data_IF_518396065997
#
_entry.id   IF_518396065997
#
_cell.length_a   1.000
_cell.length_b   1.000
_cell.length_c   1.000
_cell.angle_alpha   90.00
_cell.angle_beta   90.00
_cell.angle_gamma   90.00
#
_symmetry.space_group_name_H-M   'P 1'
#
loop_
_entity.id
_entity.type
_entity.pdbx_description
1 polymer ?
#
# COMPACT_ATOMS: atom_id res chain seq x y z
N UNK A 1 -0.30 -9.91 -22.77
CA UNK A 1 -1.53 -10.31 -22.21
C UNK A 1 -2.29 -9.35 -22.21
N UNK A 2 -3.48 -9.54 -22.93
CA UNK A 2 -4.87 -8.09 -22.95
C UNK A 2 -4.92 -8.00 -21.12
N UNK A 3 -5.21 -6.31 -21.52
CA UNK A 3 -5.25 -5.69 -20.22
C UNK A 3 -6.51 -6.33 -19.28
N UNK A 4 -7.99 -6.88 -19.99
CA UNK A 4 -8.57 -7.67 -19.09
C UNK A 4 -8.28 -8.56 -18.21
N UNK A 5 -7.51 -9.32 -18.93
CA UNK A 5 -6.61 -10.41 -18.21
C UNK A 5 -6.29 -9.93 -16.88
N UNK A 6 -5.20 -9.16 -17.00
CA UNK A 6 -4.43 -9.23 -15.56
C UNK A 6 -5.63 -8.14 -14.75
N UNK A 7 -6.60 -7.13 -14.84
CA UNK A 7 -8.00 -6.85 -14.12
C UNK A 7 -8.41 -8.07 -13.67
N UNK A 8 -9.01 -9.17 -14.59
CA UNK A 8 -9.66 -10.31 -14.18
C UNK A 8 -8.81 -11.36 -12.92
N UNK A 9 -7.83 -11.34 -13.13
CA UNK A 9 -6.80 -11.71 -12.02
C UNK A 9 -6.55 -10.85 -10.69
N UNK A 10 -6.39 -9.76 -11.02
CA UNK A 10 -6.29 -9.46 -9.77
C UNK A 10 -7.74 -9.47 -9.12
N UNK A 11 -8.98 -9.05 -9.64
CA UNK A 11 -10.10 -9.30 -8.71
C UNK A 11 -10.48 -10.53 -8.23
N UNK A 12 -10.17 -11.64 -8.36
CA UNK A 12 -10.13 -12.89 -7.95
C UNK A 12 -9.02 -12.54 -7.20
N UNK A 13 -8.13 -12.62 -7.05
CA UNK A 13 -6.69 -12.06 -5.87
C UNK A 13 -7.35 -11.41 -4.75
N UNK A 14 -8.20 -10.27 -5.16
CA UNK A 14 -8.93 -9.64 -4.10
C UNK A 14 -9.48 -10.05 -3.74
N UNK A 15 -10.57 -10.64 -4.49
CA UNK A 15 -12.33 -11.26 -3.86
C UNK A 15 -11.37 -12.77 -3.01
N UNK A 16 -10.24 -13.14 -3.41
CA UNK A 16 -9.68 -14.59 -2.43
C UNK A 16 -8.97 -13.52 -1.40
N UNK A 17 -8.52 -12.50 -1.30
CA UNK A 17 -7.61 -12.16 -0.20
C UNK A 17 -8.79 -11.43 1.10
N UNK A 18 -10.26 -11.00 0.31
CA UNK A 18 -11.29 -10.83 1.44
C UNK A 18 -11.76 -11.84 1.90
N UNK A 19 -12.02 -13.16 1.09
CA UNK A 19 -12.54 -14.49 1.19
C UNK A 19 -11.69 -14.87 2.56
N UNK A 20 -10.29 -15.04 2.24
CA UNK A 20 -9.41 -15.27 3.48
C UNK A 20 -9.10 -14.44 4.66
N UNK A 21 -9.76 -13.63 4.61
CA UNK A 21 -9.72 -12.37 5.76
C UNK A 21 -11.17 -12.85 6.41
N UNK A 22 -12.54 -12.81 5.89
CA UNK A 22 -13.30 -12.63 6.55
C UNK A 22 -13.91 -14.04 6.73
N UNK A 23 -14.01 -14.86 5.96
CA UNK A 23 -14.41 -16.08 6.56
C UNK A 23 -12.95 -17.15 6.86
N UNK A 24 -11.97 -17.25 6.34
CA UNK A 24 -11.12 -18.34 7.14
C UNK A 24 -10.27 -17.54 8.25
N UNK A 25 -9.81 -16.16 8.24
CA UNK A 25 -9.16 -15.12 9.33
C UNK A 25 -7.74 -15.85 9.36
N UNK A 26 -7.41 -15.88 7.56
CA UNK A 26 -6.29 -16.17 7.49
C UNK A 26 -5.14 -15.25 7.77
N UNK A 27 -3.92 -15.01 8.81
CA UNK A 27 -3.09 -13.83 8.69
C UNK A 27 -2.36 -13.33 7.37
N UNK A 28 -2.30 -14.41 6.16
CA UNK A 28 -1.37 -13.75 5.36
C UNK A 28 -2.80 -13.45 3.92
N UNK A 29 -4.01 -13.30 4.49
CA UNK A 29 -4.92 -12.83 3.41
C UNK A 29 -4.35 -11.72 2.72
N UNK A 30 -3.63 -10.64 3.31
CA UNK A 30 -3.04 -9.64 2.84
C UNK A 30 -1.88 -9.53 1.80
N UNK A 31 -1.65 -10.64 2.02
CA UNK A 31 -0.52 -11.24 0.31
C UNK A 31 -1.66 -11.21 -0.62
N UNK A 32 -2.55 -11.93 -0.74
CA UNK A 32 -3.40 -11.91 -2.18
C UNK A 32 -4.06 -10.68 -2.35
N UNK A 33 -4.45 -10.09 -1.02
CA UNK A 33 -5.68 -8.64 -1.69
C UNK A 33 -4.26 -8.13 -1.91
N UNK A 34 -3.30 -7.65 -1.54
CA UNK A 34 -2.04 -6.44 -2.01
C UNK A 34 -1.83 -7.09 -3.24
N UNK A 35 -1.92 -8.01 -4.14
CA UNK A 35 -1.49 -8.44 -4.95
C UNK A 35 -2.54 -7.87 -5.96
N UNK A 36 -3.60 -8.51 -5.68
CA UNK A 36 -5.12 -7.95 -6.38
C UNK A 36 -5.25 -6.22 -6.63
N UNK A 37 -5.06 -5.76 -5.30
CA UNK A 37 -5.32 -4.33 -5.13
C UNK A 37 -4.17 -3.46 -6.26
N UNK A 38 -2.68 -4.28 -6.28
CA UNK A 38 -1.83 -3.61 -7.24
C UNK A 38 -2.12 -3.70 -8.80
N UNK A 39 -2.45 -5.16 -8.91
CA UNK A 39 -2.80 -5.48 -10.57
C UNK A 39 -3.70 -4.35 -11.38
N UNK A 40 -4.79 -4.13 -10.46
CA UNK A 40 -6.16 -3.17 -10.29
C UNK A 40 -5.82 -1.80 -10.43
N UNK A 41 -4.67 -1.51 -9.21
CA UNK A 41 -4.59 0.08 -9.64
C UNK A 41 -4.16 0.41 -10.32
N UNK A 42 -2.90 -0.44 -10.97
CA UNK A 42 -1.79 -0.49 -12.26
C UNK A 42 -2.88 -0.27 -13.43
N UNK A 43 -3.50 -1.23 -13.38
CA UNK A 43 -4.28 -0.97 -14.73
C UNK A 43 -5.12 0.46 -14.92
N UNK A 44 -5.71 0.95 -13.55
CA UNK A 44 -6.05 2.42 -13.53
C UNK A 44 -5.90 3.40 -14.05
N UNK A 45 -4.43 3.62 -13.30
CA UNK A 45 -3.52 4.56 -13.39
C UNK A 45 -3.15 4.53 -14.93
N UNK A 46 -2.53 3.43 -15.64
CA UNK A 46 -2.50 3.73 -17.07
C UNK A 46 -3.29 4.00 -17.64
N UNK A 47 -5.10 3.96 -17.16
CA UNK A 47 -5.84 4.15 -18.36
C UNK A 47 -6.09 5.44 -18.12
N UNK A 48 -5.58 5.92 -17.25
CA UNK A 48 -6.08 7.53 -17.08
C UNK A 48 -5.19 8.56 -16.61
N UNK A 49 -3.47 8.05 -16.91
CA UNK A 49 -2.72 9.12 -16.69
C UNK A 49 -2.17 9.33 -18.14
N UNK A 50 -1.61 10.18 -18.82
CA UNK A 50 -0.84 10.86 -19.68
C UNK A 50 0.15 9.66 -20.19
N UNK A 51 1.31 9.43 -19.15
CA UNK A 51 2.63 8.35 -19.65
C UNK A 51 2.05 7.06 -18.36
N UNK A 52 2.40 5.86 -19.11
CA UNK A 52 2.57 4.54 -18.19
C UNK A 52 3.46 5.11 -17.32
N UNK A 53 3.04 4.34 -16.47
CA UNK A 53 3.81 4.35 -15.05
C UNK A 53 5.00 3.28 -15.23
N UNK A 54 6.44 3.34 -15.09
CA UNK A 54 7.76 3.29 -15.17
C UNK A 54 7.91 2.22 -16.73
N UNK A 55 7.25 2.94 -17.46
CA UNK A 55 7.41 2.76 -18.94
C UNK A 55 9.02 3.28 -19.42
N UNK A 56 9.47 4.56 -18.89
CA UNK A 56 10.56 5.10 -19.45
C UNK A 56 12.28 4.09 -18.61
N UNK A 57 11.46 3.35 -17.77
CA UNK A 57 12.68 2.97 -16.40
C UNK A 57 13.56 1.66 -17.13
N UNK A 58 14.88 1.55 -17.09
CA UNK A 58 15.75 0.49 -17.16
C UNK A 58 15.80 0.04 -15.99
N UNK A 59 16.36 -1.40 -16.11
CA UNK A 59 16.80 -2.15 -15.37
C UNK A 59 16.90 -2.06 -13.89
N UNK A 60 18.23 -1.37 -13.97
CA UNK A 60 18.98 0.02 -12.96
C UNK A 60 17.98 0.52 -12.30
N UNK A 61 17.14 1.18 -12.71
CA UNK A 61 15.76 1.95 -11.80
C UNK A 61 15.08 1.04 -11.34
N UNK A 62 14.40 -0.35 -12.17
CA UNK A 62 13.27 -0.65 -11.38
C UNK A 62 14.09 -1.75 -9.64
N UNK A 63 15.92 -1.63 -9.70
CA UNK A 63 16.75 -2.31 -9.16
C UNK A 63 16.54 -1.56 -7.66
N UNK A 64 17.14 -0.49 -8.43
CA UNK A 64 17.30 0.92 -7.17
C UNK A 64 15.67 0.91 -6.47
N UNK A 65 14.77 1.26 -7.29
CA UNK A 65 13.49 1.17 -6.43
C UNK A 65 13.08 0.48 -5.54
N UNK A 66 12.76 -1.30 -6.09
CA UNK A 66 12.36 -2.41 -5.08
C UNK A 66 13.49 -2.10 -4.11
N UNK A 67 14.64 -2.11 -3.94
CA UNK A 67 15.91 -2.32 -3.45
C UNK A 67 15.88 -0.83 -1.94
N UNK A 68 15.06 0.19 -1.76
CA UNK A 68 15.35 0.90 -1.64
C UNK A 68 13.99 1.09 -1.00
N UNK A 69 12.91 0.69 -1.54
CA UNK A 69 11.55 0.88 -1.05
C UNK A 69 11.76 -0.32 -0.13
N UNK A 70 12.17 -1.78 -0.48
CA UNK A 70 12.65 -3.21 0.42
C UNK A 70 13.34 -2.73 2.06
N UNK A 71 14.09 -1.83 1.42
CA UNK A 71 15.18 -1.24 2.62
C UNK A 71 13.93 -0.46 3.75
N UNK A 72 13.52 0.23 3.23
CA UNK A 72 12.41 1.28 3.92
C UNK A 72 11.32 0.20 5.08
N UNK A 73 10.94 -0.51 3.78
CA UNK A 73 9.72 -1.34 4.75
C UNK A 73 10.52 -1.89 5.74
N UNK A 74 11.60 -2.64 5.92
CA UNK A 74 12.00 -2.89 6.85
C UNK A 74 11.88 -2.14 8.08
N UNK A 75 12.88 -0.96 7.61
CA UNK A 75 13.63 0.14 8.66
C UNK A 75 12.07 0.63 9.21
N UNK A 76 10.90 0.70 8.73
CA UNK A 76 9.69 0.94 9.22
C UNK A 76 8.98 0.04 10.19
N UNK A 77 9.10 -1.05 9.95
CA UNK A 77 8.82 -2.19 10.64
C UNK A 77 9.15 -2.37 11.54
N UNK A 78 10.26 -2.66 11.51
CA UNK A 78 11.66 -2.38 12.55
C UNK A 78 11.11 -1.57 13.80
N UNK A 79 11.11 -0.33 13.36
CA UNK A 79 11.16 0.94 14.20
C UNK A 79 10.01 0.67 14.84
N UNK A 80 8.48 0.33 14.18
CA UNK A 80 7.41 0.07 14.74
C UNK A 80 7.03 -1.08 15.70
N UNK A 81 8.09 -1.84 15.38
CA UNK A 81 8.05 -3.68 16.63
C UNK A 81 8.55 -2.87 18.04
N UNK A 82 10.21 -2.00 17.51
CA UNK A 82 10.46 -2.15 18.73
C UNK A 82 10.10 -0.38 19.84
N UNK A 83 9.49 -0.11 18.87
CA UNK A 83 8.62 1.26 19.74
C UNK A 83 7.09 0.86 20.16
N UNK A 84 6.78 -0.64 20.17
CA UNK A 84 5.66 -1.54 20.44
C UNK A 84 4.23 -1.36 19.59
N UNK A 85 4.53 -0.48 18.59
CA UNK A 85 3.13 0.00 17.57
C UNK A 85 2.16 -0.93 16.95
N UNK A 86 2.48 -2.16 16.45
CA UNK A 86 2.50 -3.32 16.42
C UNK A 86 3.51 -4.60 16.28
N UNK A 87 2.49 -5.46 16.36
CA UNK A 87 2.57 -7.02 16.40
C UNK A 87 2.03 -7.95 15.55
N UNK A 88 2.62 -8.71 15.23
CA UNK A 88 2.52 -9.87 14.02
C UNK A 88 2.43 -11.48 15.22
N UNK A 89 1.42 -11.93 14.14
CA UNK A 89 1.22 -12.89 14.83
C UNK A 89 1.63 -14.33 13.79
N UNK A 90 3.14 -14.32 13.06
CA UNK A 90 3.74 -14.89 12.91
C UNK A 90 4.69 -15.04 12.77
N UNK A 91 6.15 -15.96 12.55
CA UNK A 91 7.21 -15.92 12.98
C UNK A 91 8.16 -16.66 12.24
N UNK A 92 8.06 -17.28 11.67
CA UNK A 92 8.93 -18.07 10.37
C UNK A 92 9.47 -17.11 9.37
N UNK A 93 10.57 -17.42 9.49
CA UNK A 93 11.86 -16.88 8.35
C UNK A 93 10.91 -17.17 7.27
N UNK A 94 9.88 -17.94 6.45
CA UNK A 94 9.02 -18.07 5.52
C UNK A 94 8.34 -16.87 5.15
N UNK A 95 7.70 -16.68 6.70
CA UNK A 95 6.16 -15.43 7.01
C UNK A 95 7.35 -13.89 6.99
N UNK A 96 8.67 -13.98 7.31
CA UNK A 96 9.18 -12.79 7.19
C UNK A 96 9.25 -12.52 5.57
N UNK A 97 10.22 -13.52 4.72
CA UNK A 97 9.80 -12.88 3.29
C UNK A 97 8.59 -12.85 2.97
N UNK A 98 7.33 -13.62 2.64
CA UNK A 98 6.40 -13.22 2.65
C UNK A 98 5.70 -12.00 3.00
N UNK A 99 6.27 -11.25 4.58
CA UNK A 99 5.79 -10.84 5.11
C UNK A 99 6.34 -9.21 4.21
N UNK A 100 7.76 -8.94 3.98
CA UNK A 100 8.17 -7.89 3.04
C UNK A 100 8.37 -7.97 2.00
N UNK A 101 7.77 -8.90 0.84
CA UNK A 101 7.32 -8.71 -0.18
C UNK A 101 6.26 -8.29 -0.45
N UNK A 102 5.21 -9.05 0.41
CA UNK A 102 3.67 -9.17 0.02
C UNK A 102 2.81 -8.62 0.39
N UNK A 103 3.56 -8.44 2.03
CA UNK A 103 2.62 -7.52 2.71
C UNK A 103 3.23 -6.10 3.23
N UNK A 104 4.54 -5.77 3.21
CA UNK A 104 4.82 -4.21 2.82
C UNK A 104 5.11 -3.98 1.39
N UNK A 105 5.87 -4.47 0.67
CA UNK A 105 6.60 -3.41 -0.95
C UNK A 105 4.95 -3.75 -1.53
N UNK A 106 4.32 -4.74 -1.78
CA UNK A 106 3.66 -4.34 -3.02
C UNK A 106 2.62 -3.95 -2.46
N UNK A 107 1.92 -3.79 -1.22
CA UNK A 107 0.85 -3.02 -0.57
C UNK A 107 1.60 -1.45 -0.79
N UNK A 108 2.62 -1.15 -0.74
CA UNK A 108 3.22 0.48 -0.45
C UNK A 108 3.33 0.65 -1.78
N UNK A 109 3.62 0.01 -3.08
CA UNK A 109 3.39 0.13 -3.86
C UNK A 109 2.01 0.62 -4.61
N UNK A 110 1.24 -0.38 -4.33
CA UNK A 110 -0.10 -0.19 -4.62
C UNK A 110 -1.12 1.27 -3.95
N UNK A 111 -0.05 1.70 -2.65
CA UNK A 111 -0.77 2.78 -2.11
C UNK A 111 -0.34 4.14 -2.97
N UNK A 112 1.04 4.01 -2.93
CA UNK A 112 2.01 4.87 -4.11
C UNK A 112 0.87 5.06 -5.41
N UNK A 113 0.33 4.12 -5.96
CA UNK A 113 -0.43 4.36 -6.84
C UNK A 113 -1.44 4.80 -7.27
N UNK A 114 -2.29 4.60 -5.85
CA UNK A 114 -3.95 5.15 -5.62
C UNK A 114 -3.46 6.33 -5.28
N UNK A 115 -2.46 6.83 -4.61
CA UNK A 115 -2.41 8.61 -4.29
C UNK A 115 -2.21 9.07 -5.85
N UNK A 116 -1.27 8.67 -6.74
CA UNK A 116 -1.23 8.63 -7.99
C UNK A 116 -2.55 9.26 -9.22
N UNK A 117 -2.97 8.00 -8.54
CA UNK A 117 -4.19 8.06 -9.18
C UNK A 117 -5.47 9.39 -8.83
N UNK A 118 -5.56 9.59 -7.45
CA UNK A 118 -6.54 10.94 -6.89
C UNK A 118 -5.56 11.55 -7.23
N UNK A 119 -4.04 11.96 -7.16
CA UNK A 119 -3.64 13.31 -7.78
C UNK A 119 -3.84 13.37 -9.87
N UNK A 120 -4.15 12.69 -10.27
CA UNK A 120 -4.23 12.38 -11.67
C UNK A 120 -5.83 13.05 -11.89
N UNK A 121 -7.23 12.39 -11.03
CA UNK A 121 -8.15 13.00 -10.93
C UNK A 121 -8.40 14.44 -10.72
N UNK A 122 -7.90 15.23 -9.26
CA UNK A 122 -8.09 15.87 -9.23
C UNK A 122 -7.13 17.63 -9.95
N UNK A 123 -5.74 16.89 -10.28
CA UNK A 123 -5.19 17.81 -11.36
C UNK A 123 -6.16 18.19 -12.51
N UNK A 124 -7.38 17.60 -13.01
CA UNK A 124 -8.03 18.40 -13.71
C UNK A 124 -8.86 19.79 -13.41
N UNK A 125 -9.01 19.70 -12.25
CA UNK A 125 -9.70 21.02 -11.61
C UNK A 125 -8.70 21.63 -10.28
N UNK A 126 -8.03 20.94 -9.63
CA UNK A 126 -7.41 21.54 -9.12
C UNK A 126 -5.83 21.90 -9.03
N UNK A 127 -4.98 22.78 -8.08
CA UNK A 127 -3.56 22.71 -8.24
C UNK A 127 -2.61 21.66 -8.40
N UNK A 128 -1.54 21.21 -8.13
CA UNK A 128 -1.00 19.95 -7.67
C UNK A 128 -1.05 19.90 -6.66
N UNK A 129 -0.69 20.78 -5.33
CA UNK A 129 -0.35 21.14 -4.05
C UNK A 129 -2.06 20.16 -3.53
N UNK A 130 -2.96 20.91 -3.82
CA UNK A 130 -3.96 20.83 -3.57
C UNK A 130 -4.63 19.24 -3.76
N UNK A 131 -4.52 18.91 -5.40
CA UNK A 131 -4.53 17.67 -6.06
C UNK A 131 -3.56 16.27 -4.90
N UNK A 132 -2.70 16.40 -4.50
CA UNK A 132 -2.16 15.58 -3.61
C UNK A 132 -2.90 15.81 -2.38
N UNK A 133 -3.59 16.99 -1.72
CA UNK A 133 -3.50 16.81 -0.16
C UNK A 133 -5.35 16.28 -0.09
N UNK A 134 -6.57 16.17 -1.60
CA UNK A 134 -7.49 15.71 -1.34
C UNK A 134 -6.97 14.50 -1.96
N UNK A 135 -5.96 13.56 -2.45
CA UNK A 135 -5.74 12.62 -3.12
C UNK A 135 -5.17 11.56 -1.20
N UNK A 136 -4.75 12.19 -0.63
CA UNK A 136 -4.04 11.67 1.21
C UNK A 136 -5.64 11.38 1.77
N UNK A 137 -6.42 12.57 1.70
CA UNK A 137 -7.81 12.92 2.31
C UNK A 137 -8.90 12.21 2.05
N UNK A 138 -8.94 11.60 0.61
CA UNK A 138 -9.85 10.71 -0.08
C UNK A 138 -9.31 9.26 -0.27
N UNK A 139 -8.55 8.87 -1.39
CA UNK A 139 -8.57 7.96 -1.63
C UNK A 139 -7.47 7.28 -0.72
N UNK A 140 -6.45 7.53 -0.38
CA UNK A 140 -5.43 7.42 0.87
C UNK A 140 -6.06 6.53 2.20
N UNK A 141 -6.36 7.43 2.89
CA UNK A 141 -8.10 7.55 4.02
C UNK A 141 -8.54 6.32 3.86
N UNK A 142 -9.73 6.26 2.67
CA UNK A 142 -10.95 5.17 2.52
C UNK A 142 -9.86 3.81 2.43
N UNK A 143 -9.08 3.57 1.23
CA UNK A 143 -8.12 2.57 1.51
C UNK A 143 -7.71 1.86 2.43
N UNK A 144 -7.15 3.04 3.40
CA UNK A 144 -6.56 2.76 4.75
C UNK A 144 -7.61 1.87 5.82
N UNK A 145 -8.76 2.56 6.09
CA UNK A 145 -10.31 1.71 6.43
C UNK A 145 -10.31 0.70 6.02
N UNK A 146 -10.45 0.07 4.56
CA UNK A 146 -10.42 -0.80 3.83
C UNK A 146 -9.62 -1.90 4.07
N UNK A 147 -8.98 -1.57 4.19
CA UNK A 147 -7.38 -2.57 4.89
C UNK A 147 -7.45 -2.94 6.45
N UNK A 148 -8.11 -2.02 7.50
CA UNK A 148 -8.23 -1.95 8.34
C UNK A 148 -9.32 -2.93 9.23
N UNK A 149 -10.43 -2.55 7.92
CA UNK A 149 -11.37 -3.49 8.30
C UNK A 149 -11.46 -4.90 8.35
N UNK A 150 -10.99 -5.08 7.08
CA UNK A 150 -10.48 -6.49 6.87
C UNK A 150 -9.78 -7.35 7.53
N UNK A 151 -8.22 -6.42 7.97
CA UNK A 151 -7.03 -6.99 8.88
C UNK A 151 -7.92 -7.34 10.69
N UNK A 152 -9.07 -6.78 10.73
CA UNK A 152 -10.37 -6.61 12.04
C UNK A 152 -10.75 -8.21 12.48
N UNK A 153 -10.46 -8.86 11.17
CA UNK A 153 -10.78 -10.23 11.04
C UNK A 153 -10.20 -10.93 11.06
N UNK A 154 -8.76 -11.17 10.64
CA UNK A 154 -7.74 -12.05 10.27
C UNK A 154 -6.43 -11.28 11.51
N UNK A 155 -6.17 -10.39 11.72
CA UNK A 155 -5.14 -10.03 12.63
C UNK A 155 -4.19 -10.35 12.03
N UNK A 156 -3.37 -10.18 10.66
CA UNK A 156 -2.20 -9.84 10.26
C UNK A 156 -1.26 -9.19 10.82
N UNK A 157 -2.11 -7.77 11.27
CA UNK A 157 -1.04 -7.59 12.24
C UNK A 157 -2.41 -6.91 13.02
N UNK A 158 -1.30 -6.45 14.01
CA UNK A 158 -1.83 -6.30 15.49
C UNK A 158 -1.84 -4.86 16.03
N UNK A 159 -2.22 -3.42 15.56
CA UNK A 159 -1.87 -1.91 16.30
C UNK A 159 -1.82 -2.23 17.89
N UNK A 160 -1.21 -1.97 18.71
CA UNK A 160 -1.25 -1.95 19.89
C UNK A 160 -1.02 -0.50 20.69
N UNK A 161 -0.04 0.16 19.85
CA UNK A 161 -0.27 1.57 20.08
C UNK A 161 -0.04 2.55 19.22
N UNK A 162 -0.05 3.85 19.17
CA UNK A 162 0.68 4.81 18.22
C UNK A 162 1.09 6.29 18.99
N UNK A 163 2.22 7.02 18.17
CA UNK A 163 2.99 7.90 18.66
C UNK A 163 2.12 9.05 18.55
N UNK A 164 2.39 9.82 19.80
CA UNK A 164 1.29 11.01 20.24
C UNK A 164 0.24 10.37 20.49
N UNK A 165 -1.08 10.16 20.54
CA UNK A 165 -1.94 10.14 21.08
C UNK A 165 -2.61 8.10 20.44
N UNK A 166 -3.33 7.70 21.55
CA UNK A 166 -3.83 6.11 21.37
C UNK A 166 -5.61 6.60 20.78
N UNK A 167 -5.96 8.00 20.18
CA UNK A 167 -7.08 8.56 19.66
C UNK A 167 -8.15 6.93 19.24
N UNK A 168 -9.57 6.68 19.20
CA UNK A 168 -9.73 5.58 18.60
C UNK A 168 -11.20 6.31 18.04
N UNK A 169 -11.38 5.41 16.83
CA UNK A 169 -12.71 5.82 16.16
C UNK A 169 -12.89 4.38 15.83
N UNK A 170 -14.23 4.16 16.78
CA UNK A 170 -14.66 2.11 17.17
C UNK A 170 -12.87 1.63 17.24
N UNK A 171 -13.18 0.99 16.42
CA UNK A 171 -11.51 -0.29 16.94
C UNK A 171 -10.61 0.57 16.42
N UNK A 172 -10.19 1.62 15.44
CA UNK A 172 -9.12 2.24 14.60
C UNK A 172 -8.71 3.29 15.45
N UNK A 173 -7.11 3.23 15.59
CA UNK A 173 -6.44 4.19 15.88
C UNK A 173 -6.23 5.35 14.66
N UNK A 174 -6.97 6.70 15.22
CA UNK A 174 -6.79 7.83 14.02
C UNK A 174 -5.41 8.56 13.40
N UNK A 175 -4.15 8.36 14.00
CA UNK A 175 -2.79 8.56 13.86
C UNK A 175 -2.57 7.19 13.11
N UNK A 176 -3.06 6.06 12.86
CA UNK A 176 -2.31 5.09 11.64
C UNK A 176 -3.09 5.27 10.80
N UNK A 177 -4.54 5.82 10.41
CA UNK A 177 -5.50 5.89 9.80
C UNK A 177 -5.26 6.78 8.89
N UNK A 178 -4.66 8.12 9.43
CA UNK A 178 -4.01 9.13 8.90
C UNK A 178 -2.86 9.04 8.13
N UNK A 179 -2.00 9.68 9.53
CA UNK A 179 -0.39 9.59 9.30
C UNK A 179 0.24 8.54 8.70
N UNK A 180 -0.38 7.64 9.22
CA UNK A 180 0.11 6.19 8.86
C UNK A 180 0.09 6.10 7.33
N UNK A 181 -1.58 5.68 6.79
CA UNK A 181 -1.25 5.78 5.33
C UNK A 181 -0.97 6.67 4.54
N UNK A 182 -0.83 7.72 5.46
CA UNK A 182 -0.28 8.81 4.22
C UNK A 182 1.21 8.23 3.94
N UNK A 183 2.34 8.13 5.16
CA UNK A 183 3.46 7.92 5.22
C UNK A 183 3.90 6.69 4.17
N UNK A 184 2.77 5.79 3.96
CA UNK A 184 2.88 4.58 2.97
C UNK A 184 2.28 5.06 2.01
N UNK A 185 2.04 6.15 1.31
CA UNK A 185 1.81 6.06 0.29
C UNK A 185 3.30 7.19 -0.26
N UNK A 186 3.16 8.58 0.83
CA UNK A 186 4.57 9.28 -0.02
C UNK A 186 5.75 9.06 0.07
N UNK A 187 6.31 7.53 1.23
CA UNK A 187 7.39 7.19 1.19
C UNK A 187 7.54 6.36 0.06
N UNK A 188 7.35 5.49 -1.11
CA UNK A 188 6.96 5.05 -1.87
C UNK A 188 6.90 6.14 -3.07
N UNK A 189 5.87 7.35 -3.32
CA UNK A 189 5.83 8.09 -4.09
C UNK A 189 7.62 8.76 -4.48
N UNK A 190 7.90 9.32 -3.27
CA UNK A 190 9.30 9.86 -3.24
C UNK A 190 10.36 9.06 -3.45
N UNK A 191 10.61 8.01 -2.95
CA UNK A 191 11.68 7.00 -4.12
C UNK A 191 10.68 7.02 -5.17
N UNK A 192 10.12 6.65 -5.47
CA UNK A 192 9.69 6.72 -7.40
C UNK A 192 10.07 8.00 -7.51
N UNK A 193 9.94 9.08 -7.27
CA UNK A 193 10.55 10.88 -8.01
C UNK A 193 11.59 11.09 -8.27
N UNK A 194 12.36 10.13 -7.06
CA UNK A 194 13.62 9.87 -6.84
C UNK A 194 14.52 9.30 -8.33
N UNK A 195 13.73 8.10 -7.74
CA UNK A 195 14.91 6.61 -8.85
C UNK A 195 14.36 7.06 -10.24
N UNK A 196 13.04 8.33 -10.88
CA UNK A 196 12.69 8.28 -12.13
C UNK A 196 13.65 9.76 -12.85
N UNK A 197 14.55 10.26 -11.51
CA UNK A 197 15.41 11.30 -12.01
C UNK A 197 16.39 10.85 -12.66
N UNK A 198 17.40 9.66 -12.40
CA UNK A 198 18.09 8.89 -12.06
C UNK A 198 18.47 8.25 -13.67
N UNK A 199 18.99 9.16 -14.44
CA UNK A 199 19.30 8.91 -16.11
C UNK A 199 20.59 7.87 -16.19
#
# INVERSE_FOLDING_TARGET
MKKQIIYGIGLLFLALGIYFSIFQKLPHFFSFFSIGLFLITYQIYNSIAKEKLFHKWKTKQYAIFFITLLISCVIIDHLGLVLNYWNYQYSTLFDEIIKYILEWEIPLISTMILFMIGEEIFKKKFSILTSQTLSLLTFIIILGIIIEYLNHFADSWIITNMPFTNIKIGNYFLIFQTIGYWLMAIIPYTIYKFTDKIK
#
